data_IF_290680113930
#
_entry.id   IF_290680113930
#
_cell.length_a   1.000
_cell.length_b   1.000
_cell.length_c   1.000
_cell.angle_alpha   90.00
_cell.angle_beta   90.00
_cell.angle_gamma   90.00
#
_symmetry.space_group_name_H-M   'P 1'
#
loop_
_entity.id
_entity.type
_entity.pdbx_description
1 polymer ?
#
# COMPACT_ATOMS: atom_id res chain seq x y z
N UNK A 1 -13.55 -12.09 -7.74
CA UNK A 1 -12.84 -10.73 -7.70
C UNK A 1 -12.90 -10.31 -6.12
N UNK A 2 -12.63 -10.46 -5.21
CA UNK A 2 -12.67 -10.14 -3.75
C UNK A 2 -12.44 -8.41 -3.93
N UNK A 3 -12.44 -7.50 -3.65
CA UNK A 3 -12.49 -6.19 -3.45
C UNK A 3 -12.26 -6.02 -2.45
N UNK A 4 -11.21 -5.17 -1.78
CA UNK A 4 -11.14 -4.20 -0.53
C UNK A 4 -12.49 -3.63 -0.23
N UNK A 5 -12.93 -3.91 1.17
CA UNK A 5 -13.54 -3.42 1.71
C UNK A 5 -13.33 -1.85 1.96
N UNK A 6 -14.47 -0.94 2.18
CA UNK A 6 -14.27 0.19 1.85
C UNK A 6 -14.45 0.62 3.83
N UNK A 7 -12.96 0.70 4.27
CA UNK A 7 -13.12 0.42 6.52
C UNK A 7 -12.06 1.93 6.55
N UNK A 8 -12.77 2.58 7.56
CA UNK A 8 -12.05 3.41 8.31
C UNK A 8 -12.15 3.56 9.25
N UNK A 9 -10.97 3.52 10.15
CA UNK A 9 -10.51 2.51 11.38
C UNK A 9 -9.68 3.60 11.91
N UNK A 10 -10.01 4.38 13.58
CA UNK A 10 -8.50 5.25 13.84
C UNK A 10 -7.57 3.44 14.99
N UNK A 11 -6.44 4.40 14.29
CA UNK A 11 -4.94 3.31 15.26
C UNK A 11 -4.13 4.15 15.43
N UNK A 12 -4.17 4.09 17.01
CA UNK A 12 -2.70 5.14 17.47
C UNK A 12 -3.05 6.62 16.87
N UNK A 13 -4.36 7.34 17.52
CA UNK A 13 -4.75 8.45 17.18
C UNK A 13 -5.03 8.91 15.66
N UNK A 14 -4.75 7.83 14.64
CA UNK A 14 -4.34 8.29 12.99
C UNK A 14 -5.21 7.32 12.45
N UNK A 15 -5.80 8.38 11.73
CA UNK A 15 -7.30 7.61 10.74
C UNK A 15 -6.74 7.33 9.44
N UNK A 16 -7.31 5.76 9.26
CA UNK A 16 -6.82 5.15 8.23
C UNK A 16 -7.97 4.78 7.72
N UNK A 17 -7.88 5.09 6.16
CA UNK A 17 -9.02 4.63 4.99
C UNK A 17 -8.74 4.01 4.01
N UNK A 18 -9.54 2.94 3.59
CA UNK A 18 -8.75 1.98 2.71
C UNK A 18 -9.34 2.80 1.22
N UNK A 19 -10.56 3.90 1.40
CA UNK A 19 -10.70 4.14 0.28
C UNK A 19 -9.93 5.45 -0.63
N UNK A 20 -9.20 6.08 0.44
CA UNK A 20 -7.90 7.22 0.35
C UNK A 20 -6.91 6.77 0.30
N UNK A 21 -6.56 5.76 0.26
CA UNK A 21 -5.39 4.87 0.13
C UNK A 21 -4.76 3.62 -0.79
N UNK A 22 -3.74 4.15 -1.84
CA UNK A 22 -2.84 3.05 -2.25
C UNK A 22 -3.15 1.95 -1.92
N UNK A 23 -3.84 0.72 -2.96
CA UNK A 23 -3.70 -0.46 -2.48
C UNK A 23 -2.41 -0.75 -3.40
N UNK A 24 -1.19 -1.48 -2.83
CA UNK A 24 -0.10 -2.14 -3.01
C UNK A 24 0.07 -3.36 -3.55
N UNK A 25 -0.64 -3.99 -2.94
CA UNK A 25 -0.81 -5.79 -3.20
C UNK A 25 -1.70 -6.55 -2.65
N UNK A 26 -2.41 -8.11 -2.83
CA UNK A 26 -3.19 -8.13 -2.18
C UNK A 26 -3.34 -10.11 -2.38
N UNK A 27 -4.28 -10.91 -1.79
CA UNK A 27 -3.79 -11.79 -1.79
C UNK A 27 -4.90 -12.66 -2.52
N UNK A 28 -5.99 -11.84 -2.74
CA UNK A 28 -7.34 -11.65 -3.91
C UNK A 28 -8.36 -12.77 -2.62
N UNK A 29 -8.21 -13.41 -1.40
CA UNK A 29 -8.96 -13.84 -0.91
C UNK A 29 -9.29 -13.24 0.42
N UNK A 30 -8.27 -12.83 1.06
CA UNK A 30 -8.59 -11.76 2.40
C UNK A 30 -7.33 -10.93 3.14
N UNK A 31 -6.70 -10.64 2.29
CA UNK A 31 -5.17 -9.78 2.40
C UNK A 31 -4.99 -8.69 1.97
N UNK A 32 -5.24 -7.73 2.06
CA UNK A 32 -5.09 -6.24 1.30
C UNK A 32 -4.22 -5.40 2.17
N UNK A 33 -2.93 -5.11 1.08
CA UNK A 33 -1.58 -4.11 1.49
C UNK A 33 -1.43 -2.91 1.26
N UNK A 34 -1.88 -2.11 2.29
CA UNK A 34 -2.05 -0.60 1.58
C UNK A 34 -1.18 0.09 1.95
N UNK A 35 -1.20 1.66 1.36
CA UNK A 35 -0.17 2.79 1.88
C UNK A 35 -1.12 3.44 2.24
N UNK A 36 -1.02 4.64 3.05
CA UNK A 36 -1.39 5.71 3.54
C UNK A 36 -1.14 7.04 2.90
N UNK A 37 -1.83 7.71 2.46
CA UNK A 37 -1.08 9.18 1.50
C UNK A 37 0.16 10.10 2.67
N UNK A 38 0.01 9.70 3.91
CA UNK A 38 0.90 9.97 5.13
C UNK A 38 2.23 9.45 5.14
N UNK A 39 2.23 8.18 4.44
CA UNK A 39 3.30 7.30 4.31
C UNK A 39 3.64 5.99 5.57
N UNK A 40 2.43 5.91 5.94
CA UNK A 40 2.40 4.81 7.15
C UNK A 40 1.60 3.51 5.95
N UNK A 41 1.94 2.26 6.35
CA UNK A 41 1.71 1.48 5.78
C UNK A 41 0.53 0.35 6.57
N UNK A 42 -0.35 -0.42 6.27
CA UNK A 42 -1.74 -1.25 7.14
C UNK A 42 -1.83 -2.23 6.29
N UNK A 43 -2.21 -3.22 6.60
CA UNK A 43 -2.56 -4.36 5.98
C UNK A 43 -4.55 -4.42 6.68
N UNK A 44 -5.11 -4.87 5.80
CA UNK A 44 -6.74 -5.07 5.71
C UNK A 44 -6.74 -6.84 5.54
N UNK A 45 -6.90 -7.31 6.42
CA UNK A 45 -7.17 -9.01 6.93
C UNK A 45 -8.63 -9.27 7.28
N UNK A 46 -9.15 -10.09 6.40
CA UNK A 46 -10.87 -10.57 6.04
C UNK A 46 -10.31 -11.67 7.12
N UNK A 47 -10.63 -12.21 8.20
CA UNK A 47 -9.96 -12.34 8.95
C UNK A 47 -11.19 -13.17 10.45
N UNK A 48 -12.36 -13.09 9.48
CA UNK A 48 -13.74 -13.24 10.31
C UNK A 48 -13.90 -11.64 11.31
N UNK A 49 -13.01 -10.84 11.01
CA UNK A 49 -13.47 -9.57 11.78
C UNK A 49 -12.47 -8.26 10.93
N UNK A 50 -13.15 -7.38 10.03
CA UNK A 50 -12.38 -6.22 9.13
C UNK A 50 -11.56 -5.46 10.26
N UNK A 51 -10.02 -5.69 10.23
CA UNK A 51 -9.74 -5.30 11.17
C UNK A 51 -8.48 -4.44 10.44
N UNK A 52 -8.13 -3.55 10.64
CA UNK A 52 -6.43 -2.59 10.19
C UNK A 52 -5.45 -3.15 10.88
N UNK A 53 -4.10 -3.31 10.72
CA UNK A 53 -2.82 -3.75 10.91
C UNK A 53 -2.23 -3.13 10.19
N UNK A 54 -1.68 -1.80 11.29
CA UNK A 54 -0.74 -0.67 10.61
C UNK A 54 0.76 -1.65 10.99
N UNK A 55 1.34 -1.36 9.84
CA UNK A 55 2.90 -2.55 9.53
C UNK A 55 3.58 -0.68 9.69
N UNK A 56 4.71 -1.56 9.73
CA UNK A 56 6.57 -1.08 9.52
C UNK A 56 6.80 -0.75 8.02
N UNK A 57 7.28 -0.13 7.17
CA UNK A 57 8.06 -0.41 5.89
C UNK A 57 8.78 -2.00 5.61
N UNK A 58 9.58 -2.04 6.80
CA UNK A 58 9.63 -3.70 6.77
C UNK A 58 8.88 -4.62 6.43
N UNK A 59 7.94 -4.59 7.62
CA UNK A 59 6.91 -5.52 7.49
C UNK A 59 6.29 -5.12 6.05
N UNK A 60 5.92 -4.17 5.99
CA UNK A 60 4.95 -4.32 4.92
C UNK A 60 5.99 -4.96 3.51
N UNK A 61 7.21 -4.13 3.45
CA UNK A 61 7.81 -4.81 2.04
C UNK A 61 7.99 -6.12 2.15
N UNK A 62 8.25 -7.02 3.23
CA UNK A 62 8.08 -8.21 3.13
C UNK A 62 6.72 -9.00 2.94
N UNK A 63 5.33 -8.63 3.27
CA UNK A 63 4.45 -8.94 3.03
C UNK A 63 3.59 -8.44 1.45
N UNK A 64 4.97 -7.14 1.23
CA UNK A 64 4.55 -7.40 -0.03
C UNK A 64 5.27 -7.82 -0.85
N UNK A 65 6.03 -8.62 -1.07
CA UNK A 65 6.92 -9.37 -1.60
C UNK A 65 6.21 -11.11 -1.51
N UNK A 66 5.22 -11.32 -0.22
CA UNK A 66 4.47 -12.88 -0.15
C UNK A 66 3.25 -12.39 -0.71
N UNK A 67 2.91 -11.45 -0.92
CA UNK A 67 1.30 -11.70 -1.60
C UNK A 67 1.61 -11.74 -3.33
N UNK A 68 0.78 -12.59 -3.69
CA UNK A 68 0.76 -12.95 -4.91
C UNK A 68 0.50 -11.84 -6.21
N UNK A 69 -0.62 -10.85 -5.87
CA UNK A 69 -1.32 -10.00 -7.03
C UNK A 69 -0.19 -8.64 -6.55
N UNK A 70 0.43 -8.11 -6.95
CA UNK A 70 0.57 -6.54 -6.88
C UNK A 70 -0.39 -5.73 -7.98
N UNK A 71 -0.64 -4.78 -7.08
CA UNK A 71 -1.46 -3.73 -7.86
C UNK A 71 -0.52 -2.51 -7.81
N UNK A 72 0.69 -2.13 -7.56
CA UNK A 72 1.30 -1.21 -7.92
C UNK A 72 2.94 -2.03 -7.61
N UNK A 73 3.75 -1.26 -8.51
CA UNK A 73 5.07 -1.54 -8.61
C UNK A 73 5.85 -1.57 -7.28
N UNK A 74 6.92 -2.40 -6.83
CA UNK A 74 7.65 -2.22 -5.90
C UNK A 74 8.43 -0.59 -4.84
N UNK A 75 8.56 0.04 -6.42
CA UNK A 75 9.63 1.42 -6.60
C UNK A 75 8.41 2.20 -6.14
N UNK A 76 7.24 2.08 -6.78
CA UNK A 76 5.98 3.76 -6.52
C UNK A 76 5.52 2.73 -4.57
N UNK A 77 5.48 1.76 -4.32
CA UNK A 77 4.72 1.28 -3.36
C UNK A 77 5.86 1.48 -2.33
N UNK A 78 7.16 1.18 -2.59
CA UNK A 78 8.25 1.59 -1.37
C UNK A 78 9.54 2.43 -1.88
N UNK A 79 9.00 3.97 -2.12
CA UNK A 79 9.60 4.89 -2.12
C UNK A 79 11.07 5.07 -1.46
N UNK A 80 12.28 4.43 -1.57
CA UNK A 80 13.59 4.68 -0.59
C UNK A 80 13.86 6.24 -0.73
N UNK A 81 13.41 6.53 0.29
CA UNK A 81 13.73 8.12 0.82
C UNK A 81 14.46 8.63 -0.08
N UNK A 82 14.77 9.17 -1.39
CA UNK A 82 15.19 10.21 -2.26
C UNK A 82 14.47 11.79 -1.74
N UNK A 83 15.47 11.82 -0.66
CA UNK A 83 14.87 13.25 -0.35
C UNK A 83 14.84 14.28 -1.95
N UNK A 84 14.07 14.94 -2.16
CA UNK A 84 14.26 15.69 -3.57
C UNK A 84 14.66 15.33 -4.57
N UNK A 85 14.37 16.49 -5.62
CA UNK A 85 14.41 16.56 -6.86
C UNK A 85 14.53 15.30 -8.48
N UNK A 86 13.72 15.88 -9.03
CA UNK A 86 13.58 15.60 -10.89
C UNK A 86 13.00 14.28 -10.55
N UNK A 87 11.62 14.13 -11.08
CA UNK A 87 10.73 14.78 -12.58
C UNK A 87 11.86 15.52 -13.30
N UNK A 88 12.86 14.08 -14.39
CA UNK A 88 13.32 14.20 -15.25
C UNK A 88 12.58 13.59 -16.01
N UNK A 89 11.60 13.82 -16.76
CA UNK A 89 11.13 13.55 -18.11
C UNK A 89 11.91 13.53 -19.13
N UNK A 90 12.60 11.81 -19.16
CA UNK A 90 12.87 11.76 -20.46
C UNK A 90 11.91 10.70 -21.23
N UNK A 91 11.46 11.77 -21.88
CA UNK A 91 10.71 11.01 -23.01
C UNK A 91 11.63 11.56 -24.29
N UNK A 92 12.29 10.40 -24.97
CA UNK A 92 13.09 10.22 -25.46
C UNK A 92 11.75 9.98 -27.32
N UNK A 93 12.38 11.75 -27.31
CA UNK A 93 11.85 11.79 -29.06
C UNK A 93 13.10 11.36 -29.47
N UNK A 94 13.32 10.45 -30.89
CA UNK A 94 14.24 10.25 -31.89
C UNK A 94 14.03 11.37 -32.49
N UNK A 95 15.05 11.63 -33.37
CA UNK A 95 14.67 12.47 -34.60
C UNK A 95 15.92 11.88 -35.18
#
# INVERSE_FOLDING_TARGET
>A
MNEPKNISMVVDGERYRTDTSYLLASDEKSTFLFRASNSNYFVQRESGKDSLEVLSPLDAEKLYKELPKKSQGLVASFPRNHGGIGMDTSTSYDD
#
